data_IF_771183358987
#
_entry.id   IF_771183358987
#
_cell.length_a   1.000
_cell.length_b   1.000
_cell.length_c   1.000
_cell.angle_alpha   90.00
_cell.angle_beta   90.00
_cell.angle_gamma   90.00
#
_symmetry.space_group_name_H-M   'P 1'
#
loop_
_entity.id
_entity.type
_entity.pdbx_description
1 polymer ?
#
# COMPACT_ATOMS: atom_id res chain seq x y z
N UNK A 1 -11.86 18.20 -7.49
CA UNK A 1 -10.63 18.78 -8.23
C UNK A 1 -9.76 18.07 -8.68
N UNK A 2 -8.46 18.49 -7.63
CA UNK A 2 -7.22 17.66 -7.39
C UNK A 2 -7.10 16.14 -7.36
N UNK A 3 -8.22 15.36 -6.90
CA UNK A 3 -7.84 13.71 -6.75
C UNK A 3 -8.34 13.87 -8.31
N UNK A 4 -9.00 13.87 -9.35
CA UNK A 4 -8.82 13.89 -10.68
C UNK A 4 -8.08 13.76 -11.43
N UNK A 5 -7.34 15.12 -11.31
CA UNK A 5 -5.91 15.26 -11.65
C UNK A 5 -4.71 14.56 -11.42
N UNK A 6 -4.19 14.19 -9.81
CA UNK A 6 -3.29 12.92 -9.39
C UNK A 6 -3.89 11.64 -10.35
N UNK A 7 -5.39 11.08 -10.49
CA UNK A 7 -5.69 10.09 -10.97
C UNK A 7 -5.47 9.50 -12.42
N UNK A 8 -5.22 11.04 -13.62
CA UNK A 8 -4.93 10.76 -14.75
C UNK A 8 -3.39 10.77 -14.78
N UNK A 9 -2.41 11.83 -13.95
CA UNK A 9 -1.07 11.60 -13.88
C UNK A 9 -0.73 9.94 -13.55
N UNK A 10 -1.67 9.33 -12.73
CA UNK A 10 -1.31 8.19 -12.11
C UNK A 10 -1.33 7.23 -13.35
N UNK A 11 -2.59 7.22 -14.04
CA UNK A 11 -2.69 6.98 -15.27
C UNK A 11 -1.95 6.60 -16.27
N UNK A 12 -1.05 7.62 -16.65
CA UNK A 12 0.19 8.22 -17.45
C UNK A 12 1.56 8.06 -17.09
N UNK A 13 1.53 6.84 -15.83
CA UNK A 13 2.81 6.33 -15.39
C UNK A 13 3.71 7.40 -14.13
N UNK A 14 2.66 8.32 -13.95
CA UNK A 14 3.33 9.32 -12.96
C UNK A 14 3.07 9.38 -11.62
N UNK A 15 3.98 9.31 -10.61
CA UNK A 15 3.91 9.60 -8.92
C UNK A 15 3.78 8.03 -8.60
N UNK A 16 4.45 8.59 -7.21
CA UNK A 16 5.14 7.35 -6.43
C UNK A 16 3.81 6.02 -6.24
N UNK A 17 4.39 4.77 -6.43
CA UNK A 17 3.38 3.71 -6.01
C UNK A 17 3.82 2.80 -5.15
N UNK A 18 2.95 2.40 -4.14
CA UNK A 18 2.57 1.17 -3.05
C UNK A 18 4.17 0.73 -3.22
N UNK A 19 4.83 0.37 -2.37
CA UNK A 19 6.46 -0.72 -3.09
C UNK A 19 6.91 -1.62 -1.79
N UNK A 20 5.91 -1.88 -0.94
CA UNK A 20 6.17 -2.60 0.39
C UNK A 20 5.35 -2.99 0.92
N UNK A 21 5.34 -4.46 1.48
CA UNK A 21 4.05 -4.79 1.75
C UNK A 21 3.98 -5.89 2.73
N UNK A 22 3.49 -5.32 4.02
CA UNK A 22 3.43 -6.84 4.73
C UNK A 22 2.23 -7.26 5.00
N UNK A 23 2.30 -8.16 4.52
CA UNK A 23 1.16 -9.27 3.76
C UNK A 23 0.40 -10.17 4.79
N UNK A 24 1.30 -10.24 6.33
CA UNK A 24 1.00 -11.27 7.41
C UNK A 24 1.79 -12.09 8.45
N UNK A 25 1.56 -12.49 9.59
CA UNK A 25 0.17 -13.28 9.38
C UNK A 25 -0.46 -13.07 10.19
N UNK A 26 -1.59 -12.95 9.91
CA UNK A 26 -2.52 -12.37 11.57
C UNK A 26 -2.34 -12.88 12.79
N UNK A 27 -2.25 -11.91 13.91
CA UNK A 27 -1.78 -12.27 15.23
C UNK A 27 -0.13 -12.28 15.33
N UNK A 28 0.66 -12.28 14.32
CA UNK A 28 2.36 -12.38 14.23
C UNK A 28 2.77 -10.99 14.63
N UNK A 29 2.06 -9.82 15.09
CA UNK A 29 2.58 -8.23 15.77
C UNK A 29 2.42 -7.85 14.12
N UNK A 30 1.90 -7.77 12.95
CA UNK A 30 2.40 -6.84 11.81
C UNK A 30 1.37 -5.70 12.38
N UNK A 31 1.03 -5.29 13.55
CA UNK A 31 0.65 -3.36 13.77
C UNK A 31 2.03 -3.26 14.53
N UNK A 32 2.21 -3.99 15.66
CA UNK A 32 3.64 -3.71 16.17
C UNK A 32 4.64 -3.21 15.02
N UNK A 33 4.71 -4.27 14.32
CA UNK A 33 6.01 -3.96 12.96
C UNK A 33 5.59 -2.55 12.08
N UNK A 34 4.13 -2.48 11.40
CA UNK A 34 3.87 -1.10 11.27
C UNK A 34 4.28 0.12 12.00
N UNK A 35 3.76 -0.05 12.91
CA UNK A 35 3.84 1.04 13.56
C UNK A 35 5.41 1.66 14.23
N UNK A 36 6.38 0.57 13.83
CA UNK A 36 7.67 0.94 14.56
C UNK A 36 8.51 1.22 13.04
N UNK A 37 7.95 0.43 11.86
CA UNK A 37 8.68 0.87 10.26
C UNK A 37 7.91 2.19 10.55
N UNK A 38 6.96 3.15 10.38
CA UNK A 38 5.96 4.13 10.05
C UNK A 38 6.93 5.24 10.37
N UNK A 39 7.70 5.45 11.90
CA UNK A 39 8.56 6.41 12.64
C UNK A 39 10.03 6.67 11.96
N UNK A 40 9.94 5.67 10.86
CA UNK A 40 11.59 6.17 9.78
C UNK A 40 11.11 7.01 9.44
N UNK A 41 12.43 8.34 9.07
CA UNK A 41 11.89 9.48 7.84
C UNK A 41 11.53 8.80 6.72
N UNK A 42 12.08 7.71 6.19
CA UNK A 42 11.98 7.46 4.76
C UNK A 42 10.83 6.11 4.61
N UNK A 43 10.36 6.02 5.43
CA UNK A 43 9.08 5.31 5.41
C UNK A 43 7.82 6.01 5.44
N UNK A 44 6.45 5.62 4.33
CA UNK A 44 5.47 6.36 4.66
C UNK A 44 4.32 5.27 5.01
N UNK A 45 3.77 5.17 5.78
CA UNK A 45 2.65 3.85 5.77
C UNK A 45 1.21 5.02 6.76
N UNK A 46 0.20 4.22 6.01
CA UNK A 46 -1.15 5.30 6.27
C UNK A 46 -1.26 5.12 8.29
N UNK A 47 -1.53 5.55 8.87
CA UNK A 47 -1.84 5.61 10.46
C UNK A 47 -2.44 4.22 10.86
N UNK A 48 -2.10 4.27 12.13
CA UNK A 48 -2.53 2.60 12.86
C UNK A 48 -3.86 2.20 12.44
N UNK A 49 -4.98 2.98 12.38
CA UNK A 49 -6.51 2.91 12.25
C UNK A 49 -6.67 2.36 10.56
N UNK A 50 -5.79 3.25 9.88
CA UNK A 50 -5.72 2.92 8.55
C UNK A 50 -4.88 2.05 7.75
N UNK A 51 -4.21 1.56 8.60
CA UNK A 51 -2.96 0.61 7.96
C UNK A 51 -3.77 -0.87 6.92
N UNK A 52 -4.74 -1.08 7.31
CA UNK A 52 -5.21 -1.96 6.27
C UNK A 52 -6.17 -2.21 5.45
N UNK A 53 -5.60 -1.91 4.07
CA UNK A 53 -6.31 -1.16 2.83
C UNK A 53 -7.67 -2.06 2.48
N UNK A 54 -7.47 -3.43 2.57
CA UNK A 54 -7.85 -4.86 2.25
C UNK A 54 -8.18 -4.69 0.50
N UNK A 55 -7.35 -4.28 0.01
CA UNK A 55 -7.50 -3.58 -1.45
C UNK A 55 -7.32 -4.82 -2.39
N UNK A 56 -6.14 -5.64 -2.10
CA UNK A 56 -5.31 -6.45 -3.07
C UNK A 56 -5.93 -7.89 -3.17
N UNK A 57 -6.50 -8.05 -2.10
CA UNK A 57 -7.75 -9.40 -1.59
C UNK A 57 -8.91 -9.37 -2.09
N UNK A 58 -9.42 -7.80 -2.46
CA UNK A 58 -10.68 -7.98 -2.56
C UNK A 58 -11.88 -7.91 -1.08
N UNK A 59 -10.92 -7.48 -0.50
CA UNK A 59 -12.30 -7.35 1.23
C UNK A 59 -13.04 -6.90 1.63
N UNK A 60 -13.53 -6.29 2.57
CA UNK A 60 -14.39 -5.55 2.89
C UNK A 60 -13.53 -3.73 2.76
N UNK A 61 -12.45 -3.61 2.41
CA UNK A 61 -11.92 -2.54 2.52
C UNK A 61 -12.11 -1.42 1.11
N UNK A 62 -10.99 -0.99 0.38
CA UNK A 62 -11.01 -0.11 -0.31
C UNK A 62 -11.65 -1.02 -1.41
N UNK A 63 -12.57 0.09 -2.61
CA UNK A 63 -13.10 -0.63 -3.28
C UNK A 63 -12.50 -0.23 -4.93
N UNK A 64 -12.08 0.78 -4.99
CA UNK A 64 -11.19 1.10 -6.21
C UNK A 64 -9.75 1.53 -6.13
N UNK A 65 -8.97 1.49 -7.14
CA UNK A 65 -7.72 1.48 -7.37
C UNK A 65 -7.72 3.01 -7.35
N UNK A 66 -8.53 3.65 -7.50
CA UNK A 66 -8.38 5.22 -7.01
C UNK A 66 -8.70 5.74 -5.62
N UNK A 67 -8.93 5.15 -5.23
CA UNK A 67 -9.01 5.22 -3.51
C UNK A 67 -7.88 4.30 -2.92
N UNK A 68 -7.91 3.52 -3.60
CA UNK A 68 -6.41 2.99 -2.80
C UNK A 68 -5.18 3.56 -3.13
N UNK A 69 -4.45 4.79 -4.35
CA UNK A 69 -3.54 5.37 -4.34
C UNK A 69 -3.41 6.45 -4.15
N UNK A 70 -5.01 7.46 -3.40
CA UNK A 70 -5.43 8.25 -2.82
C UNK A 70 -4.49 8.27 -1.37
N UNK A 71 -4.66 7.03 -0.96
CA UNK A 71 -4.01 7.30 0.43
C UNK A 71 -2.70 7.42 0.69
N UNK A 72 -2.17 7.17 -0.39
CA UNK A 72 -0.88 7.78 -0.58
C UNK A 72 -0.40 8.81 -0.89
N UNK A 73 0.99 9.51 -0.89
CA UNK A 73 1.40 10.68 -1.53
C UNK A 73 1.26 10.45 -2.75
N UNK A 74 1.33 11.57 -3.71
CA UNK A 74 1.55 11.48 -4.85
C UNK A 74 3.40 11.36 -5.53
N UNK A 75 3.83 12.34 -4.84
CA UNK A 75 5.48 12.27 -4.76
C UNK A 75 5.95 12.22 -3.47
N UNK A 76 7.16 11.58 -3.15
CA UNK A 76 8.21 11.40 -2.17
C UNK A 76 9.35 11.66 -2.39
N UNK A 77 9.97 11.63 -1.04
CA UNK A 77 11.72 11.93 -1.39
C UNK A 77 11.70 10.67 -1.98
N UNK A 78 12.81 11.06 -2.53
CA UNK A 78 14.19 10.04 -3.01
C UNK A 78 13.91 8.68 -1.98
N UNK A 79 14.36 7.65 -2.55
CA UNK A 79 14.30 5.98 -1.67
C UNK A 79 13.33 6.20 0.06
N UNK A 80 11.93 6.56 -0.38
CA UNK A 80 11.00 6.68 0.66
C UNK A 80 9.64 5.30 0.53
N UNK A 81 10.02 4.69 1.01
CA UNK A 81 9.18 3.63 0.99
C UNK A 81 7.41 3.75 1.36
N UNK A 82 6.73 3.35 0.45
CA UNK A 82 5.33 3.69 0.58
C UNK A 82 4.93 2.11 0.69
N UNK A 83 4.12 2.32 1.76
CA UNK A 83 4.20 0.59 2.61
C UNK A 83 2.14 0.24 3.07
N UNK A 84 1.86 -0.42 2.85
CA UNK A 84 0.69 -1.25 2.83
C UNK A 84 0.91 -2.28 4.28
N UNK A 85 -0.36 -2.76 4.83
CA UNK A 85 0.09 -3.98 5.55
C UNK A 85 -0.99 -4.53 5.85
N UNK A 86 -1.54 -5.16 5.08
CA UNK A 86 -2.59 -6.16 4.98
C UNK A 86 -2.73 -7.57 5.43
N UNK A 87 -2.72 -7.96 7.00
CA UNK A 87 -2.01 -9.52 6.90
C UNK A 87 -2.41 -10.45 6.17
N UNK A 88 -3.83 -10.73 5.87
CA UNK A 88 -5.04 -11.01 5.35
C UNK A 88 -4.45 -11.57 3.72
N UNK A 89 -3.09 -10.62 3.52
CA UNK A 89 -3.19 -10.44 1.69
C UNK A 89 -2.03 -12.16 1.86
N UNK A 90 -1.28 -12.77 3.01
CA UNK A 90 -0.36 -14.06 2.58
C UNK A 90 -1.86 -15.57 2.57
N UNK A 91 -3.00 -14.71 2.91
CA UNK A 91 -4.06 -16.16 2.67
C UNK A 91 -4.83 -16.13 1.33
N UNK A 92 -5.23 -14.73 0.90
CA UNK A 92 -5.74 -14.82 -0.23
C UNK A 92 -5.05 -15.11 -1.51
N UNK A 93 -5.79 -16.22 -2.17
CA UNK A 93 -5.58 -16.51 -3.53
C UNK A 93 -5.19 -15.53 -4.47
N UNK A 94 -3.95 -15.46 -5.82
CA UNK A 94 -4.13 -14.07 -6.57
C UNK A 94 -3.58 -12.73 -6.04
N UNK A 95 -3.95 -12.52 -4.46
CA UNK A 95 -3.16 -11.00 -4.50
C UNK A 95 -1.96 -10.42 -4.49
N UNK A 96 -0.69 -11.98 -4.22
CA UNK A 96 0.68 -11.19 -4.83
C UNK A 96 0.87 -10.71 -6.19
N UNK A 97 0.07 -11.97 -7.11
CA UNK A 97 0.22 -11.79 -8.65
C UNK A 97 -0.82 -10.27 -9.18
N UNK A 98 -1.71 -9.64 -8.13
CA UNK A 98 -2.01 -8.91 -8.54
C UNK A 98 -1.25 -6.92 -8.22
N UNK A 99 -0.75 -7.78 -6.98
CA UNK A 99 0.71 -6.50 -6.11
C UNK A 99 1.42 -6.61 -7.36
N UNK A 100 2.18 -7.74 -7.89
CA UNK A 100 3.16 -7.33 -9.03
C UNK A 100 2.76 -6.81 -9.91
N UNK A 101 1.41 -7.33 -10.28
CA UNK A 101 0.84 -6.54 -11.84
C UNK A 101 0.81 -5.14 -11.61
N UNK A 102 0.56 -4.30 -10.72
CA UNK A 102 0.67 -2.97 -9.79
C UNK A 102 1.86 -2.87 -9.59
N UNK A 103 2.33 -3.29 -9.44
CA UNK A 103 4.31 -2.56 -9.58
C UNK A 103 5.24 -3.89 -8.90
N UNK A 104 5.83 -3.79 -9.95
CA UNK A 104 6.58 -5.45 -10.13
C UNK A 104 8.01 -5.17 -9.62
N UNK A 105 8.24 -3.67 -9.04
CA UNK A 105 9.36 -3.65 -7.67
C UNK A 105 8.97 -3.85 -6.35
N UNK A 106 7.33 -4.42 -6.00
CA UNK A 106 7.10 -4.48 -4.84
C UNK A 106 7.82 -5.45 -3.87
N UNK A 107 8.06 -4.83 -2.80
CA UNK A 107 8.92 -6.35 -1.89
C UNK A 107 7.68 -6.41 -0.51
N UNK A 108 8.14 -7.67 -0.20
CA UNK A 108 7.05 -8.49 0.59
C UNK A 108 7.96 -8.65 2.19
N UNK A 109 6.79 -8.47 3.32
CA UNK A 109 7.12 -9.04 4.68
C UNK A 109 6.21 -9.70 5.17
#
# INVERSE_FOLDING_TARGET
MKNIFKQQLRGLGFGEKVNTFIIGAEKCGTTTLHNTLIQHPEIYGPGAYMKEPHFWNGGPGLKSKAEYENRYPFLVRPKTRLMDSTPNYIFSNGTIQKIFDYNPKAKFI
#
